data_IF_182309664822
#
_entry.id   IF_182309664822
#
_cell.length_a   1.000
_cell.length_b   1.000
_cell.length_c   1.000
_cell.angle_alpha   90.00
_cell.angle_beta   90.00
_cell.angle_gamma   90.00
#
_symmetry.space_group_name_H-M   'P 1'
#
loop_
_entity.id
_entity.type
_entity.pdbx_description
1 polymer ?
#
# COMPACT_ATOMS: atom_id res chain seq x y z
N UNK A 1 25.48 -12.46 16.08
CA UNK A 1 24.50 -12.20 15.24
C UNK A 1 24.58 -12.45 13.68
N UNK A 2 24.21 -13.53 13.39
CA UNK A 2 24.77 -13.85 12.14
C UNK A 2 23.66 -13.53 11.20
N UNK A 3 23.97 -13.70 10.14
CA UNK A 3 23.48 -13.81 8.93
C UNK A 3 21.74 -14.77 8.67
N UNK A 4 21.19 -15.08 9.63
CA UNK A 4 19.73 -15.89 9.88
C UNK A 4 18.49 -15.39 9.52
N UNK A 5 18.95 -13.71 10.23
CA UNK A 5 17.63 -13.04 10.64
C UNK A 5 17.52 -12.07 9.24
N UNK A 6 18.46 -12.16 7.93
CA UNK A 6 18.58 -11.16 6.94
C UNK A 6 17.46 -12.43 5.77
N UNK A 7 16.63 -11.65 5.40
CA UNK A 7 15.66 -12.04 4.03
C UNK A 7 16.52 -11.00 2.70
N UNK A 8 16.43 -12.12 1.90
CA UNK A 8 16.57 -11.82 0.27
C UNK A 8 15.67 -11.93 -0.65
N UNK A 9 14.75 -11.14 -0.86
CA UNK A 9 13.76 -10.81 -1.32
C UNK A 9 13.34 -10.84 -2.81
N UNK A 10 12.67 -11.06 -3.61
CA UNK A 10 12.56 -11.79 -4.88
C UNK A 10 10.99 -11.09 -5.40
N UNK A 11 10.50 -10.34 -6.15
CA UNK A 11 9.38 -9.70 -6.27
C UNK A 11 8.97 -10.57 -7.59
N UNK A 12 7.78 -10.64 -7.03
CA UNK A 12 6.68 -11.43 -8.87
C UNK A 12 6.38 -10.59 -9.85
N UNK A 13 6.50 -9.22 -9.34
CA UNK A 13 6.01 -8.25 -10.42
C UNK A 13 6.52 -6.69 -9.96
N UNK A 14 6.51 -5.69 -10.92
CA UNK A 14 7.16 -4.58 -10.25
C UNK A 14 5.91 -3.55 -10.82
N UNK A 15 5.67 -2.48 -10.53
CA UNK A 15 5.38 -0.84 -10.80
C UNK A 15 5.53 -0.29 -10.30
N UNK A 16 5.25 1.27 -11.66
CA UNK A 16 5.60 2.02 -11.46
C UNK A 16 5.23 3.31 -11.79
N UNK A 17 4.80 4.23 -11.59
CA UNK A 17 4.04 5.54 -12.36
C UNK A 17 5.11 6.21 -12.80
N UNK A 18 4.40 7.28 -13.67
CA UNK A 18 5.08 8.58 -14.28
C UNK A 18 5.71 9.29 -13.89
N UNK A 19 6.18 9.60 -12.88
CA UNK A 19 6.96 10.58 -12.18
C UNK A 19 8.25 9.93 -11.81
N UNK A 20 8.47 7.95 -11.73
CA UNK A 20 9.23 7.61 -11.11
C UNK A 20 10.22 6.49 -12.27
N UNK A 21 9.30 5.66 -12.99
CA UNK A 21 9.67 4.63 -13.86
C UNK A 21 11.18 5.53 -14.64
N UNK A 22 10.75 6.54 -15.23
CA UNK A 22 11.85 7.39 -16.16
C UNK A 22 13.36 6.98 -15.55
N UNK A 23 13.45 7.35 -14.50
CA UNK A 23 14.57 7.57 -13.64
C UNK A 23 14.95 6.20 -13.10
N UNK A 24 13.86 5.50 -12.89
CA UNK A 24 13.97 3.56 -12.77
C UNK A 24 14.74 3.13 -13.65
N UNK A 25 14.35 3.52 -14.63
CA UNK A 25 14.75 2.49 -16.32
C UNK A 25 16.10 2.71 -16.79
N UNK A 26 16.27 3.96 -16.75
CA UNK A 26 17.35 4.96 -17.04
C UNK A 26 18.69 4.29 -16.08
N UNK A 27 18.28 4.27 -14.24
CA UNK A 27 19.33 3.59 -13.97
C UNK A 27 19.83 1.77 -14.03
N UNK A 28 18.36 1.39 -14.20
CA UNK A 28 18.52 0.01 -14.30
C UNK A 28 19.36 -0.07 -15.75
N UNK A 29 19.00 0.26 -16.91
CA UNK A 29 19.82 0.20 -18.17
C UNK A 29 21.21 0.88 -18.08
N UNK A 30 21.65 1.62 -17.43
CA UNK A 30 22.79 2.48 -16.84
C UNK A 30 24.05 1.03 -16.11
N UNK A 31 23.21 0.38 -15.54
CA UNK A 31 23.73 -0.82 -14.47
C UNK A 31 23.73 -2.31 -14.99
N UNK A 32 23.29 -2.02 -16.83
CA UNK A 32 23.71 -3.11 -18.04
C UNK A 32 22.11 -4.13 -18.05
N UNK A 33 20.67 -3.48 -17.16
CA UNK A 33 19.21 -3.99 -17.86
C UNK A 33 19.28 -4.19 -19.21
N UNK A 34 19.17 -5.31 -20.16
CA UNK A 34 18.63 -5.62 -21.39
C UNK A 34 17.39 -5.63 -21.73
N UNK A 35 16.64 -6.33 -20.62
CA UNK A 35 15.76 -6.71 -20.56
C UNK A 35 14.44 -7.00 -19.38
N UNK A 36 13.03 -6.80 -18.90
CA UNK A 36 12.49 -6.50 -17.66
C UNK A 36 12.76 -7.97 -17.05
N UNK A 37 13.54 -8.70 -15.81
CA UNK A 37 13.48 -10.13 -15.41
C UNK A 37 11.97 -10.47 -14.90
N UNK A 38 11.15 -9.52 -14.89
CA UNK A 38 9.92 -10.02 -14.18
C UNK A 38 9.27 -9.24 -14.83
N UNK A 39 7.17 -9.17 -14.93
CA UNK A 39 6.28 -8.13 -15.14
C UNK A 39 6.61 -6.76 -14.82
N UNK A 40 6.78 -6.18 -15.62
CA UNK A 40 7.03 -4.01 -14.89
C UNK A 40 5.88 -3.61 -15.60
N UNK A 41 4.88 -3.10 -14.53
CA UNK A 41 3.81 -2.37 -15.61
C UNK A 41 4.62 -0.62 -14.87
N UNK A 42 3.98 -0.13 -15.94
CA UNK A 42 4.40 1.44 -15.92
C UNK A 42 2.93 2.41 -16.45
N UNK A 43 2.45 2.40 -15.40
CA UNK A 43 1.35 3.82 -15.66
C UNK A 43 1.59 5.40 -15.63
N UNK A 44 0.50 5.99 -16.41
CA UNK A 44 0.49 6.97 -16.73
C UNK A 44 -0.53 7.56 -15.90
N UNK A 45 -0.39 7.28 -14.21
CA UNK A 45 -1.48 8.33 -13.53
C UNK A 45 -1.54 9.26 -12.75
N UNK A 46 -0.38 9.99 -12.64
CA UNK A 46 0.07 10.84 -11.64
C UNK A 46 0.30 11.91 -12.03
N UNK A 47 0.83 12.26 -13.45
CA UNK A 47 0.86 13.24 -14.52
C UNK A 47 -0.24 13.35 -15.64
N UNK A 48 -1.29 12.64 -15.27
CA UNK A 48 -2.30 12.11 -16.86
C UNK A 48 -2.77 12.95 -17.35
N UNK A 49 -2.81 14.47 -16.53
CA UNK A 49 -3.31 15.94 -17.56
C UNK A 49 -2.11 16.71 -18.24
N UNK A 50 -1.46 15.79 -19.25
CA UNK A 50 0.03 16.31 -19.91
C UNK A 50 -1.01 17.47 -20.67
N UNK A 51 -1.73 17.96 -21.07
CA UNK A 51 -2.04 19.55 -21.19
C UNK A 51 -1.52 20.17 -20.45
N UNK A 52 -1.73 20.39 -18.86
CA UNK A 52 -1.55 21.33 -17.90
C UNK A 52 0.31 20.95 -17.83
N UNK A 53 0.91 19.73 -17.84
CA UNK A 53 2.36 19.29 -17.13
C UNK A 53 2.94 19.88 -18.19
N UNK A 54 2.83 20.70 -19.49
CA UNK A 54 3.32 20.21 -20.83
C UNK A 54 4.36 19.34 -21.45
N UNK A 55 5.00 19.54 -22.09
CA UNK A 55 5.80 18.28 -23.29
C UNK A 55 6.80 17.53 -22.07
N UNK A 56 7.17 17.60 -20.78
CA UNK A 56 7.92 17.03 -20.00
C UNK A 56 6.83 16.18 -19.72
N UNK A 57 5.62 15.66 -19.13
CA UNK A 57 4.90 14.54 -18.77
C UNK A 57 4.61 13.86 -20.22
N UNK A 58 4.55 14.56 -21.50
CA UNK A 58 4.13 14.03 -22.26
C UNK A 58 5.35 12.41 -23.17
N UNK A 59 6.59 13.57 -22.94
CA UNK A 59 7.94 13.37 -23.03
C UNK A 59 8.26 11.42 -21.98
N UNK A 60 7.58 11.77 -21.21
CA UNK A 60 8.06 10.82 -19.86
C UNK A 60 6.55 9.31 -20.28
N UNK A 61 5.63 9.84 -20.73
CA UNK A 61 4.51 8.83 -21.19
C UNK A 61 5.49 8.00 -22.76
N UNK A 62 5.70 9.01 -23.44
CA UNK A 62 6.24 8.66 -24.29
C UNK A 62 7.45 7.80 -24.34
N UNK A 63 8.72 8.04 -23.45
CA UNK A 63 9.82 7.49 -22.63
C UNK A 63 8.76 5.79 -22.14
N UNK A 64 7.83 5.99 -21.32
CA UNK A 64 7.13 4.96 -20.60
C UNK A 64 6.59 3.81 -21.97
N UNK A 65 5.97 4.27 -22.80
CA UNK A 65 5.05 3.56 -23.80
C UNK A 65 6.56 2.50 -24.96
N UNK A 66 7.68 3.38 -25.07
CA UNK A 66 8.74 2.94 -25.44
C UNK A 66 9.88 2.00 -24.66
N UNK A 67 9.69 2.13 -23.68
CA UNK A 67 10.79 1.43 -22.71
C UNK A 67 9.94 -0.26 -22.49
N UNK A 68 8.20 0.45 -22.71
CA UNK A 68 7.77 -1.40 -22.20
C UNK A 68 7.77 -2.20 -23.35
N UNK A 69 7.61 -1.37 -24.50
CA UNK A 69 7.97 -2.45 -26.12
C UNK A 69 9.09 -2.65 -26.22
N UNK A 70 10.30 -2.02 -25.65
CA UNK A 70 11.66 -2.21 -25.92
C UNK A 70 12.42 -3.46 -24.86
N UNK A 71 12.37 -3.18 -24.04
CA UNK A 71 12.15 -4.54 -22.43
C UNK A 71 11.21 -5.02 -21.83
N UNK A 72 9.55 -5.33 -22.76
CA UNK A 72 8.63 -6.25 -22.43
C UNK A 72 7.85 -5.85 -21.44
N UNK A 73 7.89 -4.78 -21.25
CA UNK A 73 6.63 -3.96 -19.80
C UNK A 73 5.30 -4.28 -20.13
N UNK A 74 4.79 -3.76 -19.59
CA UNK A 74 3.03 -3.45 -19.30
C UNK A 74 2.98 -1.92 -19.39
N UNK A 75 3.00 -1.41 -20.58
CA UNK A 75 2.35 0.32 -19.94
C UNK A 75 0.72 0.63 -20.06
N UNK A 76 0.32 1.53 -19.38
CA UNK A 76 -0.93 1.36 -19.01
C UNK A 76 -0.87 3.42 -19.14
N UNK A 77 -2.12 3.47 -20.84
CA UNK A 77 -2.08 4.78 -20.85
C UNK A 77 -2.73 5.89 -19.77
N UNK A 78 -2.27 7.23 -19.85
CA UNK A 78 -3.23 8.28 -19.07
C UNK A 78 -4.55 8.43 -19.33
N UNK A 79 -5.53 8.15 -18.21
CA UNK A 79 -6.94 8.29 -18.00
C UNK A 79 -7.43 6.91 -18.08
N UNK A 80 -6.46 5.75 -17.84
CA UNK A 80 -6.90 4.44 -17.76
C UNK A 80 -7.15 3.59 -16.63
N UNK A 81 -6.43 3.88 -15.83
CA UNK A 81 -6.48 3.44 -14.79
C UNK A 81 -5.17 3.85 -13.54
N UNK A 82 -6.01 4.03 -12.13
CA UNK A 82 -4.57 4.54 -10.94
C UNK A 82 -3.45 3.23 -10.56
N UNK A 83 -2.40 3.10 -10.97
CA UNK A 83 -1.71 2.43 -10.14
C UNK A 83 -2.22 1.12 -9.49
N UNK A 84 -2.77 1.78 -8.10
CA UNK A 84 -3.11 0.89 -7.30
C UNK A 84 -4.21 -0.09 -7.94
N UNK A 85 -5.07 0.58 -8.57
CA UNK A 85 -6.38 -0.44 -9.22
C UNK A 85 -6.33 -1.27 -9.95
N UNK A 86 -4.91 -0.68 -10.43
CA UNK A 86 -4.44 -1.51 -12.11
C UNK A 86 -4.06 -2.74 -11.44
N UNK A 87 -3.24 -2.57 -10.46
CA UNK A 87 -2.35 -3.63 -9.81
C UNK A 87 -3.22 -4.83 -8.70
N UNK A 88 -4.64 -4.15 -8.47
CA UNK A 88 -5.61 -5.18 -7.94
C UNK A 88 -5.94 -5.58 -9.08
N UNK A 89 -6.65 -5.32 -9.50
CA UNK A 89 -7.21 -6.27 -10.51
C UNK A 89 -6.88 -7.04 -11.67
N UNK A 90 -5.33 -6.82 -11.86
CA UNK A 90 -4.24 -7.53 -13.19
C UNK A 90 -3.18 -8.22 -12.21
N UNK A 91 -2.90 -7.79 -11.15
CA UNK A 91 -1.44 -8.75 -10.54
C UNK A 91 -1.52 -8.79 -9.44
N UNK A 92 -2.41 -8.52 -8.07
CA UNK A 92 -2.63 -8.70 -7.16
C UNK A 92 -3.16 -10.06 -7.22
N UNK A 93 -2.70 -11.42 -5.61
CA UNK A 93 -3.27 -12.01 -5.37
C UNK A 93 -2.48 -12.95 -4.79
N UNK A 94 -3.27 -14.00 -4.07
CA UNK A 94 -2.86 -14.86 -2.81
C UNK A 94 -1.25 -15.41 -2.49
N UNK A 95 -0.50 -15.29 -1.79
CA UNK A 95 0.84 -15.62 -1.59
C UNK A 95 1.77 -14.76 -2.69
N UNK A 96 1.18 -13.98 -3.19
CA UNK A 96 2.11 -12.99 -4.58
C UNK A 96 2.71 -11.69 -3.90
N UNK A 97 3.75 -11.15 -4.06
CA UNK A 97 5.27 -10.23 -3.56
C UNK A 97 4.92 -9.50 -4.91
N UNK A 98 4.41 -7.73 -4.51
CA UNK A 98 4.63 -6.67 -5.39
C UNK A 98 5.79 -5.68 -4.57
N UNK A 99 6.42 -5.01 -5.78
CA UNK A 99 7.02 -4.27 -5.32
C UNK A 99 7.17 -3.15 -5.85
N UNK A 100 6.46 -1.69 -5.76
CA UNK A 100 6.51 -0.34 -6.25
C UNK A 100 7.24 0.45 -5.48
N UNK A 101 7.09 1.59 -6.73
CA UNK A 101 7.56 3.15 -6.64
C UNK A 101 6.49 3.73 -5.61
N UNK A 102 5.67 3.94 -5.82
CA UNK A 102 4.54 4.37 -4.99
C UNK A 102 4.20 4.02 -3.46
N UNK A 103 4.36 4.91 -2.52
CA UNK A 103 4.45 4.47 -1.01
C UNK A 103 3.16 3.60 -0.22
N UNK A 104 2.09 4.21 -1.19
CA UNK A 104 0.29 3.40 -1.29
C UNK A 104 0.76 1.89 -2.08
N UNK A 105 1.63 1.29 -2.38
CA UNK A 105 1.70 -0.14 -2.86
C UNK A 105 1.25 -1.05 -1.64
N UNK A 106 -0.20 -1.41 -1.40
CA UNK A 106 -0.36 -2.03 -0.40
C UNK A 106 -1.83 -2.90 -0.79
N UNK A 107 -1.34 -3.88 -0.89
CA UNK A 107 -2.24 -5.05 -1.32
C UNK A 107 -2.78 -6.56 -0.88
N UNK A 108 -2.45 -5.87 0.31
CA UNK A 108 -2.48 -7.20 2.11
C UNK A 108 -3.86 -8.14 1.87
N UNK A 109 -4.81 -6.59 1.84
CA UNK A 109 -6.38 -7.38 1.44
C UNK A 109 -6.80 -8.12 0.68
N UNK A 110 -5.77 -8.68 -0.66
CA UNK A 110 -6.10 -9.54 -1.87
C UNK A 110 -5.29 -10.63 -1.25
N UNK A 111 -4.29 -10.86 -0.37
CA UNK A 111 -3.47 -11.46 -0.01
C UNK A 111 -1.97 -11.94 -0.56
N UNK A 112 -1.98 -10.36 -0.87
CA UNK A 112 -0.25 -10.16 -1.57
C UNK A 112 0.58 -9.41 -0.79
N UNK A 113 1.67 -9.30 -0.48
CA UNK A 113 2.34 -8.47 0.05
C UNK A 113 3.10 -7.42 -1.11
N UNK A 114 2.14 -6.64 -0.98
CA UNK A 114 2.88 -5.38 -1.32
C UNK A 114 3.65 -4.06 -0.98
N UNK A 115 4.72 -4.13 -1.61
CA UNK A 115 5.74 -2.63 -0.74
C UNK A 115 6.09 -1.68 -1.51
N UNK A 116 5.86 -0.89 -1.18
CA UNK A 116 6.27 0.73 -1.64
C UNK A 116 7.55 0.95 -1.44
N UNK A 117 7.98 1.23 -2.21
CA UNK A 117 10.06 1.45 -2.25
C UNK A 117 10.19 2.84 -3.09
N UNK A 118 11.54 3.18 -2.49
CA UNK A 118 12.20 4.17 -3.83
C UNK A 118 12.96 3.80 -4.78
N UNK A 119 13.02 4.29 -6.05
CA UNK A 119 12.99 3.56 -7.13
C UNK A 119 14.66 2.65 -6.89
N UNK A 120 15.95 3.55 -6.44
CA UNK A 120 16.74 2.43 -6.20
C UNK A 120 16.76 1.01 -5.74
N UNK A 121 15.34 0.66 -5.35
CA UNK A 121 15.05 -0.94 -5.09
C UNK A 121 14.38 -1.73 -5.96
N UNK A 122 13.69 -0.90 -6.97
CA UNK A 122 13.12 -1.47 -8.24
C UNK A 122 14.32 -1.27 -9.12
N UNK A 123 15.25 -0.91 -9.01
CA UNK A 123 16.19 -0.89 -10.57
C UNK A 123 17.22 -2.09 -9.67
N UNK A 124 17.04 -2.32 -8.79
CA UNK A 124 17.67 -3.35 -8.13
C UNK A 124 17.20 -4.97 -8.53
N UNK A 125 15.91 -5.01 -8.83
CA UNK A 125 15.42 -5.51 -9.09
C UNK A 125 15.20 -5.93 -10.38
N UNK A 126 15.61 -5.01 -10.82
CA UNK A 126 15.65 -4.67 -12.85
C UNK A 126 17.28 -5.29 -13.33
N UNK A 127 17.79 -5.24 -12.49
CA UNK A 127 19.28 -6.17 -13.05
C UNK A 127 19.59 -7.22 -11.84
N UNK A 128 18.26 -7.65 -11.38
CA UNK A 128 18.15 -9.33 -10.60
C UNK A 128 19.43 -9.46 -9.35
N UNK A 129 19.35 -8.31 -9.03
CA UNK A 129 19.48 -8.15 -7.48
C UNK A 129 18.45 -8.35 -6.33
N UNK A 130 18.30 -8.45 -5.79
CA UNK A 130 17.46 -8.69 -4.37
C UNK A 130 17.05 -7.45 -3.61
N UNK A 131 16.48 -7.94 -2.67
CA UNK A 131 15.66 -6.88 -1.70
C UNK A 131 15.99 -7.09 -0.39
N UNK A 132 17.33 -6.72 0.08
CA UNK A 132 17.88 -7.31 1.45
C UNK A 132 17.48 -6.63 2.49
N UNK A 133 16.28 -6.96 3.41
CA UNK A 133 15.92 -6.68 4.88
C UNK A 133 16.26 -7.58 5.63
N UNK A 134 15.88 -6.89 7.28
CA UNK A 134 16.20 -7.80 8.76
C UNK A 134 14.52 -8.12 8.06
N UNK A 135 14.73 -9.66 9.17
CA UNK A 135 13.33 -10.60 9.41
C UNK A 135 12.30 -9.17 10.17
N UNK A 136 11.23 -8.56 9.53
CA UNK A 136 10.35 -7.55 10.30
C UNK A 136 9.85 -8.43 11.09
N UNK A 137 9.42 -8.28 12.65
CA UNK A 137 8.42 -8.36 13.43
C UNK A 137 7.31 -8.21 12.70
N UNK A 138 5.75 -9.01 13.09
CA UNK A 138 4.72 -8.93 12.54
C UNK A 138 4.09 -8.33 13.91
N UNK A 139 2.88 -7.59 13.81
CA UNK A 139 1.92 -7.17 14.18
C UNK A 139 1.01 -7.21 14.32
N UNK A 140 -0.18 -8.12 14.96
CA UNK A 140 -1.50 -8.73 15.03
C UNK A 140 -2.32 -7.51 14.73
N UNK A 141 -3.14 -7.42 14.02
CA UNK A 141 -4.30 -6.13 14.04
C UNK A 141 -5.79 -6.73 14.15
N UNK A 142 -5.96 -7.19 15.60
CA UNK A 142 -7.24 -8.13 15.25
C UNK A 142 -8.00 -7.25 15.22
N UNK A 143 -9.13 -7.02 14.43
CA UNK A 143 -10.36 -6.93 13.97
C UNK A 143 -11.66 -7.60 14.97
N UNK A 144 -12.48 -6.79 15.44
CA UNK A 144 -13.93 -7.49 15.97
C UNK A 144 -14.84 -6.41 15.56
N UNK A 145 -15.99 -6.64 16.16
CA UNK A 145 -17.48 -6.33 15.73
C UNK A 145 -17.98 -6.02 14.20
N UNK A 146 -18.46 -4.74 14.22
CA UNK A 146 -18.83 -4.12 12.71
C UNK A 146 -19.10 -3.07 12.88
N UNK A 147 -18.50 -2.13 11.42
CA UNK A 147 -18.98 -0.87 11.27
C UNK A 147 -20.39 -0.14 11.42
N UNK A 148 -20.52 0.58 12.29
CA UNK A 148 -21.95 1.50 12.17
C UNK A 148 -21.85 1.79 11.18
N UNK A 149 -23.53 2.03 10.71
CA UNK A 149 -23.86 3.10 9.78
C UNK A 149 -23.30 4.41 9.43
N UNK A 150 -22.72 5.03 8.53
CA UNK A 150 -22.13 6.17 8.49
C UNK A 150 -20.51 6.13 8.89
N UNK A 151 -20.18 4.89 9.33
CA UNK A 151 -18.43 4.93 9.04
C UNK A 151 -17.75 3.97 8.26
N UNK A 152 -16.81 4.69 7.42
CA UNK A 152 -16.36 4.17 6.28
C UNK A 152 -15.22 3.57 6.62
N UNK A 153 -14.03 3.39 5.29
CA UNK A 153 -13.07 2.56 5.64
C UNK A 153 -12.09 3.64 5.97
N UNK A 154 -12.16 4.82 5.48
CA UNK A 154 -11.50 5.76 6.09
C UNK A 154 -11.45 6.13 7.27
N UNK A 155 -11.94 5.89 8.13
CA UNK A 155 -12.51 5.83 9.24
C UNK A 155 -11.74 5.33 10.37
N UNK A 156 -11.62 3.36 10.41
CA UNK A 156 -11.22 2.59 10.50
C UNK A 156 -9.92 2.86 10.43
N UNK A 157 -8.89 3.14 8.98
CA UNK A 157 -7.65 3.36 8.97
C UNK A 157 -7.28 4.76 9.87
N UNK A 158 -8.19 5.99 9.81
CA UNK A 158 -7.94 7.22 10.87
C UNK A 158 -7.25 6.75 11.88
N UNK A 159 -8.18 6.22 12.65
CA UNK A 159 -8.47 5.35 13.92
C UNK A 159 -7.09 4.67 14.41
N UNK A 160 -6.92 3.34 13.60
CA UNK A 160 -5.60 2.89 13.12
C UNK A 160 -4.57 3.60 13.21
N UNK A 161 -4.30 4.45 12.72
CA UNK A 161 -2.95 5.15 12.23
C UNK A 161 -2.88 6.36 13.63
N UNK A 162 -4.18 7.05 13.92
CA UNK A 162 -4.04 7.49 15.60
C UNK A 162 -3.10 6.70 16.51
N UNK A 163 -3.55 5.61 16.39
CA UNK A 163 -3.34 5.00 17.28
C UNK A 163 -2.07 4.20 17.60
N UNK A 164 -1.28 3.96 16.30
CA UNK A 164 -0.34 3.81 16.29
C UNK A 164 1.03 3.89 15.95
N UNK A 165 0.88 5.33 15.02
CA UNK A 165 2.09 6.31 14.50
C UNK A 165 2.70 6.90 15.57
N UNK A 166 2.12 7.58 16.35
CA UNK A 166 2.65 8.65 17.17
C UNK A 166 4.00 7.52 18.26
N UNK A 167 3.75 6.11 18.64
CA UNK A 167 4.63 5.85 19.09
C UNK A 167 5.29 4.98 18.96
N UNK A 168 5.40 5.00 17.50
CA UNK A 168 5.79 3.99 16.13
C UNK A 168 5.59 2.55 16.83
N UNK A 169 4.16 2.43 16.87
CA UNK A 169 4.54 0.45 17.30
C UNK A 169 4.43 -0.26 15.94
N UNK A 170 3.93 0.18 14.86
CA UNK A 170 4.22 -1.07 13.56
C UNK A 170 5.01 0.03 12.83
N UNK A 171 5.92 0.43 13.02
CA UNK A 171 7.36 1.50 12.46
C UNK A 171 8.33 0.24 11.91
N UNK A 172 8.60 0.02 10.71
CA UNK A 172 9.11 -0.87 10.22
C UNK A 172 8.53 -2.39 10.32
N UNK A 173 7.65 -3.04 10.50
CA UNK A 173 6.90 -4.06 10.79
C UNK A 173 6.20 -4.39 9.85
N UNK A 174 5.55 -5.32 9.75
CA UNK A 174 4.11 -6.19 9.56
C UNK A 174 3.59 -6.01 9.81
N UNK A 175 1.77 -5.20 9.35
CA UNK A 175 0.51 -5.07 9.98
C UNK A 175 -0.25 -6.74 9.42
N UNK A 176 -0.35 -7.48 10.19
CA UNK A 176 -1.32 -8.79 9.59
C UNK A 176 -2.71 -8.71 10.47
N UNK A 177 -3.62 -8.81 9.65
CA UNK A 177 -5.13 -8.11 10.02
C UNK A 177 -5.80 -9.48 9.95
N UNK A 178 -6.18 -9.70 11.11
CA UNK A 178 -6.54 -11.08 11.84
C UNK A 178 -7.79 -10.90 12.21
N UNK A 179 -9.07 -11.78 12.47
CA UNK A 179 -9.92 -11.40 13.44
C UNK A 179 -11.35 -12.19 12.49
N UNK A 180 -12.47 -12.02 13.28
CA UNK A 180 -13.97 -12.05 13.49
C UNK A 180 -14.66 -11.00 12.57
N UNK A 181 -14.13 -9.91 13.07
CA UNK A 181 -14.39 -8.44 12.03
C UNK A 181 -14.21 -8.58 10.42
N UNK A 182 -13.14 -9.21 10.04
CA UNK A 182 -12.69 -9.27 8.65
C UNK A 182 -14.03 -9.43 8.26
N UNK A 183 -14.85 -10.50 8.81
CA UNK A 183 -16.27 -11.43 7.74
C UNK A 183 -16.82 -10.11 7.41
N UNK A 184 -17.43 -8.99 8.53
CA UNK A 184 -18.38 -8.16 8.39
C UNK A 184 -17.69 -7.23 7.28
N UNK A 185 -16.48 -6.43 6.72
CA UNK A 185 -15.86 -6.30 5.70
C UNK A 185 -16.15 -6.41 4.18
N UNK A 186 -16.64 -5.40 2.86
CA UNK A 186 -16.75 -5.88 1.93
C UNK A 186 -15.41 -5.76 1.61
N UNK A 187 -14.94 -6.04 0.30
CA UNK A 187 -13.84 -6.04 -0.77
C UNK A 187 -13.54 -4.93 -0.38
N UNK A 188 -13.95 -3.41 -0.56
CA UNK A 188 -13.98 -2.12 -0.55
C UNK A 188 -13.38 -1.92 0.46
N UNK A 189 -14.17 -1.90 1.46
CA UNK A 189 -13.53 -1.64 3.16
C UNK A 189 -12.20 -2.18 3.09
N UNK A 190 -11.91 -3.36 3.35
CA UNK A 190 -10.71 -3.65 3.14
C UNK A 190 -9.18 -3.43 2.45
N UNK A 191 -10.00 -2.69 1.01
CA UNK A 191 -9.04 -2.29 0.21
C UNK A 191 -8.81 -1.00 0.47
N UNK A 192 -9.71 -0.15 1.28
CA UNK A 192 -9.40 1.23 1.57
C UNK A 192 -8.65 1.45 3.16
N UNK A 193 -8.97 0.22 3.55
CA UNK A 193 -8.31 0.40 5.19
C UNK A 193 -6.70 -0.27 4.87
N UNK A 194 -6.07 -0.91 3.88
CA UNK A 194 -5.35 -1.92 3.61
C UNK A 194 -4.34 -0.72 3.28
N UNK A 195 -4.97 -0.04 2.09
CA UNK A 195 -3.98 1.33 1.47
C UNK A 195 -3.39 2.53 2.25
N UNK A 196 -4.38 3.04 3.68
CA UNK A 196 -3.75 3.81 4.19
C UNK A 196 -3.32 3.02 5.34
N UNK A 197 -2.46 1.91 5.59
CA UNK A 197 -1.54 1.23 6.40
C UNK A 197 0.07 1.83 5.95
N UNK A 198 0.09 2.54 4.57
CA UNK A 198 1.24 3.04 4.98
C UNK A 198 1.48 4.43 5.21
N UNK A 199 0.43 5.03 6.33
CA UNK A 199 0.44 6.24 7.00
C UNK A 199 1.16 6.13 8.25
N UNK A 200 1.20 4.49 8.67
CA UNK A 200 1.69 4.25 9.71
C UNK A 200 2.81 3.99 9.80
N UNK A 201 3.89 3.90 8.59
CA UNK A 201 4.99 4.05 8.45
C UNK A 201 5.69 2.16 8.98
N UNK A 202 4.76 1.26 8.78
CA UNK A 202 4.82 0.64 8.71
C UNK A 202 5.23 -0.30 7.38
N UNK A 203 6.20 -1.30 7.43
CA UNK A 203 6.56 -1.88 6.32
C UNK A 203 5.96 -2.78 5.38
N UNK A 204 4.85 -3.21 5.67
CA UNK A 204 3.66 -3.84 4.31
C UNK A 204 2.37 -4.10 5.86
N UNK A 205 1.42 -4.37 4.87
CA UNK A 205 0.08 -5.14 5.40
C UNK A 205 -0.46 -6.32 4.81
N UNK A 206 -0.65 -7.75 5.44
CA UNK A 206 -1.14 -8.88 4.84
C UNK A 206 -2.16 -8.70 5.79
N UNK A 207 -3.71 -9.53 5.00
CA UNK A 207 -4.72 -9.81 6.21
C UNK A 207 -5.03 -11.57 5.18
N UNK A 208 -5.91 -12.03 6.23
CA UNK A 208 -6.32 -13.34 6.22
C UNK A 208 -7.64 -13.05 4.79
N UNK A 209 -7.28 -14.25 3.94
CA UNK A 209 -8.39 -14.24 3.12
C UNK A 209 -9.39 -15.21 2.90
N UNK A 210 -10.52 -14.46 2.64
CA UNK A 210 -11.82 -15.23 2.80
C UNK A 210 -12.66 -15.77 1.11
N UNK A 211 -13.80 -15.82 1.57
CA UNK A 211 -14.74 -16.17 0.12
C UNK A 211 -14.86 -14.72 -0.30
N UNK A 212 -14.99 -13.42 0.00
CA UNK A 212 -14.81 -12.01 0.12
C UNK A 212 -14.31 -12.09 -1.44
N UNK A 213 -12.49 -12.27 -0.95
CA UNK A 213 -11.07 -11.91 -1.90
C UNK A 213 -11.42 -13.14 -2.90
N UNK A 214 -12.22 -14.40 -2.68
CA UNK A 214 -12.52 -14.81 -3.79
C UNK A 214 -13.55 -14.62 -4.59
N UNK A 215 -14.52 -14.16 -4.45
CA UNK A 215 -15.03 -13.36 -5.16
C UNK A 215 -14.66 -11.99 -5.92
N UNK A 216 -14.07 -11.28 -5.41
CA UNK A 216 -13.79 -10.37 -5.99
C UNK A 216 -12.76 -10.32 -6.90
N UNK A 217 -11.77 -12.06 -7.08
CA UNK A 217 -10.76 -12.16 -8.09
C UNK A 217 -11.78 -12.91 -8.92
N UNK A 218 -12.63 -13.28 -8.49
CA UNK A 218 -13.86 -13.81 -9.45
C UNK A 218 -13.91 -13.36 -10.19
N UNK A 219 -14.61 -11.96 -9.64
CA UNK A 219 -15.02 -10.85 -10.83
C UNK A 219 -14.29 -10.12 -11.86
N UNK A 220 -13.06 -10.51 -11.43
CA UNK A 220 -12.01 -9.59 -12.39
C UNK A 220 -11.25 -10.48 -13.23
N UNK A 221 -11.84 -12.08 -13.31
CA UNK A 221 -11.33 -13.19 -13.75
C UNK A 221 -10.55 -13.43 -14.15
N UNK A 222 -9.96 -13.75 -12.35
CA UNK A 222 -8.75 -13.99 -11.57
C UNK A 222 -9.09 -15.16 -10.63
N UNK A 223 -9.97 -15.78 -10.61
CA UNK A 223 -10.33 -16.95 -9.19
C UNK A 223 -9.03 -17.43 -9.02
N UNK A 224 -8.21 -18.04 -9.98
CA UNK A 224 -7.00 -19.18 -10.02
C UNK A 224 -5.84 -18.28 -8.99
N UNK A 225 -6.05 -17.25 -8.77
CA UNK A 225 -5.09 -16.46 -8.08
C UNK A 225 -5.27 -16.41 -6.80
N UNK A 226 -6.65 -17.17 -5.88
CA UNK A 226 -7.12 -17.11 -4.83
C UNK A 226 -6.80 -18.24 -4.22
N UNK A 227 -6.11 -17.90 -3.15
CA UNK A 227 -6.02 -19.24 -2.11
C UNK A 227 -6.18 -18.29 -0.27
N UNK A 228 -6.83 -19.34 0.42
CA UNK A 228 -7.28 -18.84 1.64
C UNK A 228 -5.59 -19.29 2.42
N UNK A 229 -5.13 -17.99 3.01
CA UNK A 229 -4.42 -17.19 3.85
C UNK A 229 -5.41 -17.39 5.04
N UNK A 230 -4.43 -17.85 5.87
CA UNK A 230 -5.01 -17.65 7.48
C UNK A 230 -3.38 -17.79 8.55
N UNK A 231 -3.71 -17.15 9.11
CA UNK A 231 -2.30 -17.43 10.64
C UNK A 231 -2.41 -18.93 10.90
N UNK A 232 -1.03 -19.43 11.07
CA UNK A 232 -0.60 -20.41 11.70
C UNK A 232 -0.85 -21.19 13.09
N UNK A 233 -1.62 -22.10 13.67
CA UNK A 233 -1.70 -22.72 15.12
C UNK A 233 -0.47 -22.51 15.56
N UNK A 234 -0.43 -21.51 16.09
CA UNK A 234 0.49 -21.19 17.18
C UNK A 234 1.40 -20.02 16.77
N UNK A 235 1.04 -18.84 15.64
CA UNK A 235 1.81 -17.89 15.65
C UNK A 235 1.89 -16.89 16.35
N UNK A 236 3.32 -16.30 16.17
CA UNK A 236 3.47 -15.81 17.64
C UNK A 236 3.68 -14.06 16.93
N UNK A 237 2.89 -13.41 17.29
CA UNK A 237 3.34 -11.75 17.16
C UNK A 237 4.39 -10.99 18.21
N UNK A 238 5.38 -9.92 17.51
CA UNK A 238 5.69 -9.19 18.15
C UNK A 238 4.48 -8.34 19.02
N UNK A 239 3.70 -8.14 18.75
CA UNK A 239 2.55 -7.46 19.52
C UNK A 239 1.18 -7.61 18.50
N UNK A 240 0.05 -6.77 19.64
CA UNK A 240 -0.86 -7.13 19.18
C UNK A 240 -1.76 -5.07 19.28
N UNK A 241 -2.56 -5.03 18.24
CA UNK A 241 -3.98 -4.09 18.45
C UNK A 241 -5.36 -4.34 17.90
N UNK A 242 -5.57 -4.24 19.11
CA UNK A 242 -7.45 -4.85 19.21
C UNK A 242 -8.21 -3.69 18.57
N UNK A 243 -8.78 -3.72 17.59
CA UNK A 243 -10.08 -2.74 16.79
C UNK A 243 -11.47 -3.19 17.01
N UNK A 244 -12.08 -2.67 17.94
CA UNK A 244 -13.75 -2.86 17.71
C UNK A 244 -13.99 -2.30 16.58
N UNK A 245 -14.36 -2.64 15.52
CA UNK A 245 -15.14 -1.55 14.86
C UNK A 245 -16.61 -1.14 14.93
N UNK A 246 -16.97 -1.45 16.00
CA UNK A 246 -18.20 -1.24 16.58
C UNK A 246 -18.48 -0.05 17.29
N UNK A 247 -16.92 0.46 17.83
CA UNK A 247 -16.76 1.60 18.50
C UNK A 247 -16.14 2.49 18.01
N UNK A 248 -15.71 2.40 16.49
CA UNK A 248 -15.51 3.43 15.37
C UNK A 248 -16.07 4.45 15.58
N UNK A 249 -15.72 6.05 15.55
CA UNK A 249 -16.49 6.76 14.46
C UNK A 249 -16.21 7.77 13.76
N UNK A 250 -16.99 8.40 13.14
CA UNK A 250 -16.89 9.16 12.15
C UNK A 250 -15.33 10.33 12.42
N UNK A 251 -14.48 10.32 11.72
CA UNK A 251 -13.06 10.74 12.09
C UNK A 251 -12.69 11.85 10.94
N UNK A 252 -12.23 12.61 11.40
CA UNK A 252 -11.41 13.82 10.94
C UNK A 252 -9.65 13.82 10.73
N UNK A 253 -8.80 13.92 10.29
CA UNK A 253 -7.38 14.16 10.13
C UNK A 253 -7.19 15.61 9.96
N UNK A 254 -6.20 16.04 10.77
CA UNK A 254 -6.10 17.70 10.60
C UNK A 254 -4.65 17.40 10.11
N UNK A 255 -4.14 18.92 9.94
CA UNK A 255 -2.60 18.72 9.14
C UNK A 255 -1.85 18.60 10.46
N UNK A 256 -0.41 18.26 9.92
CA UNK A 256 -0.05 17.73 8.92
C UNK A 256 0.16 16.52 8.11
N UNK A 257 0.20 15.77 9.41
CA UNK A 257 -0.40 14.15 9.47
C UNK A 257 -1.66 13.40 9.62
N UNK A 258 -2.09 12.52 8.86
CA UNK A 258 -3.01 12.03 9.46
C UNK A 258 -3.34 10.82 10.72
N UNK A 259 -2.12 10.95 11.38
CA UNK A 259 -2.05 10.96 13.03
C UNK A 259 -3.05 12.36 13.63
N UNK A 260 -2.90 13.11 13.11
CA UNK A 260 -3.90 14.14 13.67
C UNK A 260 -5.13 14.09 13.52
N UNK A 261 -5.62 12.80 13.87
CA UNK A 261 -7.18 12.91 14.02
C UNK A 261 -7.79 12.84 15.30
N UNK A 262 -9.55 12.85 15.15
CA UNK A 262 -10.17 13.18 16.20
C UNK A 262 -11.28 12.15 15.44
N UNK A 263 -12.29 12.06 16.16
CA UNK A 263 -13.54 11.77 16.37
C UNK A 263 -14.34 13.15 15.87
N UNK A 264 -15.44 13.28 14.57
CA UNK A 264 -15.85 14.66 14.24
C UNK A 264 -16.89 15.17 15.32
N UNK A 265 -17.51 14.71 16.29
CA UNK A 265 -17.83 15.60 17.26
C UNK A 265 -17.15 16.01 18.11
N UNK A 266 -15.86 15.12 18.75
CA UNK A 266 -14.94 15.80 19.70
C UNK A 266 -13.87 17.32 18.85
N UNK A 267 -13.71 16.91 17.48
CA UNK A 267 -13.37 18.26 16.94
C UNK A 267 -14.18 19.40 16.95
N UNK A 268 -15.62 18.86 16.80
CA UNK A 268 -16.50 20.04 16.65
C UNK A 268 -16.89 20.71 18.02
N UNK A 269 -16.40 19.91 19.26
CA UNK A 269 -16.66 20.30 20.53
C UNK A 269 -15.44 21.58 20.79
N UNK A 270 -14.44 21.62 20.05
CA UNK A 270 -12.79 21.89 20.61
C UNK A 270 -12.34 22.44 18.79
N UNK A 271 -12.96 22.60 18.09
CA UNK A 271 -12.49 23.48 17.01
C UNK A 271 -11.93 24.43 16.70
N UNK A 272 -11.82 25.70 17.87
CA UNK A 272 -11.04 26.53 17.71
C UNK A 272 -9.40 26.46 18.20
N UNK A 273 -9.68 25.57 19.48
CA UNK A 273 -8.59 25.43 20.01
C UNK A 273 -7.53 24.11 18.91
N UNK A 274 -7.86 23.08 18.75
CA UNK A 274 -7.45 22.62 17.40
C UNK A 274 -6.83 22.79 16.39
N UNK A 275 -7.63 24.49 15.76
CA UNK A 275 -7.23 25.21 14.69
C UNK A 275 -6.21 25.77 14.93
N UNK A 276 -6.29 26.57 16.51
CA UNK A 276 -4.99 27.43 16.97
C UNK A 276 -3.62 26.52 16.73
N UNK A 277 -4.00 25.04 17.38
CA UNK A 277 -2.83 24.14 17.78
C UNK A 277 -1.76 24.18 16.23
N UNK A 278 -2.95 23.74 14.86
CA UNK A 278 -2.80 23.68 13.64
C UNK A 278 -1.99 25.08 13.06
N UNK A 279 -2.44 25.77 13.62
CA UNK A 279 -1.66 27.62 13.12
C UNK A 279 -0.41 27.67 13.32
N UNK A 280 -0.45 27.76 14.91
CA UNK A 280 0.76 27.39 15.71
C UNK A 280 2.21 26.75 15.30
N UNK A 281 1.99 25.59 14.76
CA UNK A 281 2.45 24.18 14.31
C UNK A 281 3.20 24.66 12.52
N UNK A 282 2.29 25.41 12.50
CA UNK A 282 2.37 25.97 10.69
C UNK A 282 3.38 27.10 10.65
N UNK A 283 3.29 27.77 11.85
CA UNK A 283 3.74 29.09 12.02
C UNK A 283 5.29 28.61 12.04
N UNK A 284 5.54 27.86 13.15
CA UNK A 284 6.55 27.31 13.72
C UNK A 284 7.60 26.17 12.71
N UNK A 285 6.89 25.65 11.88
CA UNK A 285 7.92 24.88 10.50
C UNK A 285 8.17 25.89 9.47
#
# INVERSE_FOLDING_TARGET
>A
SGDADKLKLRFDALASHDITYVGIIQTARASGMTKFPMPYVLTCCHNSLCAVGGTINADDHAFGLSAAKKYGGIFVPPHIAVIHQYMRERMAGCGKMLLGSDSHTRYGALGTLGVGEGGPELAKQLVGRTYDIDRPDVIAIYLTGEPAPGVGPQDVALAIIGAVFKNGFVKNKVMEFIGPGIASLPMDYRLGIDVMTTETTCLTSIWETDEVVRTYLSLVGRESDYQKLTARSGARYAGAVCVDLSAIRPMIALPFHPSNVYPIDEFLANAGDLLRSVEQEAAAN
#
